data_IF_867375529748
#
_entry.id   IF_867375529748
#
_cell.length_a   1.000
_cell.length_b   1.000
_cell.length_c   1.000
_cell.angle_alpha   90.00
_cell.angle_beta   90.00
_cell.angle_gamma   90.00
#
_symmetry.space_group_name_H-M   'P 1'
#
loop_
_entity.id
_entity.type
_entity.pdbx_description
1 polymer ?
#
# COMPACT_ATOMS: atom_id res chain seq x y z
N UNK A 1 8.62 18.94 -3.52
CA UNK A 1 7.80 18.84 -2.79
C UNK A 1 6.76 18.94 -4.37
N UNK A 2 6.57 18.15 -4.93
CA UNK A 2 5.22 18.19 -5.12
C UNK A 2 3.86 17.74 -4.62
N UNK A 3 3.08 18.83 -4.40
CA UNK A 3 1.75 18.67 -3.79
C UNK A 3 0.31 17.95 -4.63
N UNK A 4 -0.41 17.21 -4.11
CA UNK A 4 -1.86 16.97 -4.67
C UNK A 4 -2.67 18.09 -4.13
N UNK A 5 -3.20 18.77 -5.08
CA UNK A 5 -4.90 19.24 -4.75
C UNK A 5 -5.37 17.92 -4.02
N UNK A 6 -6.30 18.03 -2.99
CA UNK A 6 -7.21 16.76 -2.26
C UNK A 6 -7.99 16.13 -4.15
N UNK A 7 -8.59 17.01 -4.03
CA UNK A 7 -8.97 16.35 -5.60
C UNK A 7 -8.60 15.64 -6.52
N UNK A 8 -7.47 15.76 -6.88
CA UNK A 8 -6.40 15.18 -8.04
C UNK A 8 -6.15 13.97 -7.18
N UNK A 9 -5.28 14.25 -5.93
CA UNK A 9 -5.23 12.79 -5.09
C UNK A 9 -6.82 11.37 -5.26
N UNK A 10 -7.93 11.86 -4.93
CA UNK A 10 -8.56 11.73 -5.21
C UNK A 10 -8.78 10.63 -6.13
N UNK A 11 -8.70 11.50 -7.39
CA UNK A 11 -9.18 11.01 -8.58
C UNK A 11 -7.32 10.07 -9.34
N UNK A 12 -7.01 10.28 -8.65
CA UNK A 12 -5.69 9.43 -8.70
C UNK A 12 -5.57 8.29 -8.27
N UNK A 13 -5.70 7.86 -7.19
CA UNK A 13 -6.41 6.62 -6.32
C UNK A 13 -7.79 5.97 -6.96
N UNK A 14 -8.66 6.70 -7.50
CA UNK A 14 -9.75 6.47 -8.36
C UNK A 14 -9.41 5.66 -9.49
N UNK A 15 -8.14 6.21 -10.34
CA UNK A 15 -7.43 5.43 -11.37
C UNK A 15 -6.67 4.29 -10.96
N UNK A 16 -5.66 3.97 -9.85
CA UNK A 16 -5.43 3.00 -9.39
C UNK A 16 -6.28 1.74 -9.10
N UNK A 17 -7.42 2.20 -8.56
CA UNK A 17 -8.47 1.48 -8.24
C UNK A 17 -9.00 0.58 -9.80
N UNK A 18 -8.91 1.24 -10.44
CA UNK A 18 -9.81 1.10 -11.65
C UNK A 18 -8.58 0.24 -12.48
N UNK A 19 -7.31 0.47 -12.12
CA UNK A 19 -6.10 -0.19 -12.58
C UNK A 19 -6.35 -1.54 -11.92
N UNK A 20 -6.42 -1.88 -10.65
CA UNK A 20 -6.66 -3.10 -9.90
C UNK A 20 -7.45 -3.72 -10.20
N UNK A 21 -8.95 -2.78 -10.79
CA UNK A 21 -10.08 -3.76 -10.77
C UNK A 21 -10.28 -4.19 -12.33
N UNK A 22 -9.67 -3.52 -13.44
CA UNK A 22 -10.00 -4.11 -14.73
C UNK A 22 -8.65 -5.13 -15.67
N UNK A 23 -7.61 -4.97 -14.76
CA UNK A 23 -5.91 -5.11 -15.51
C UNK A 23 -5.66 -6.61 -15.07
N UNK A 24 -4.77 -7.48 -15.22
CA UNK A 24 -4.17 -8.60 -15.28
C UNK A 24 -3.80 -7.71 -13.86
N UNK A 25 -3.33 -8.49 -12.59
CA UNK A 25 -2.16 -7.68 -11.89
C UNK A 25 -0.97 -9.17 -11.69
N UNK A 26 0.14 -8.68 -11.26
CA UNK A 26 1.27 -9.38 -10.77
C UNK A 26 0.78 -10.39 -10.08
N UNK A 27 0.23 -10.21 -8.90
CA UNK A 27 0.07 -11.52 -7.99
C UNK A 27 -1.74 -10.93 -8.04
N UNK A 28 -2.56 -11.72 -7.32
CA UNK A 28 -4.18 -11.23 -6.89
C UNK A 28 -4.11 -10.12 -5.90
N UNK A 29 -4.91 -8.95 -6.00
CA UNK A 29 -4.71 -8.00 -5.07
C UNK A 29 -5.98 -8.13 -4.67
N UNK A 30 -7.00 -8.30 -3.32
CA UNK A 30 -7.49 -7.95 -2.06
C UNK A 30 -8.26 -7.12 -1.55
N UNK A 31 -7.50 -6.30 -1.34
CA UNK A 31 -7.84 -4.99 -0.65
C UNK A 31 -7.00 -3.80 -1.36
N UNK A 32 -7.87 -2.55 -1.30
CA UNK A 32 -7.06 -1.29 -1.52
C UNK A 32 -7.35 -0.27 -0.27
N UNK A 33 -6.72 0.37 0.54
CA UNK A 33 -7.32 1.13 1.11
C UNK A 33 -6.30 2.47 0.86
N UNK A 34 -6.74 4.10 1.57
CA UNK A 34 -5.82 4.82 1.29
C UNK A 34 -6.40 5.48 3.20
N UNK A 35 -5.07 6.15 3.33
CA UNK A 35 -4.88 6.71 4.70
C UNK A 35 -3.97 8.01 4.95
N UNK A 36 -3.27 8.54 6.12
CA UNK A 36 -2.85 9.92 6.15
C UNK A 36 -4.03 10.85 5.42
N UNK A 37 -3.25 11.68 4.54
CA UNK A 37 -3.64 12.99 4.59
C UNK A 37 -4.88 13.29 3.50
N UNK A 38 -5.30 12.62 2.73
CA UNK A 38 -6.03 12.29 1.91
C UNK A 38 -7.10 11.33 2.29
N UNK A 39 -7.05 10.40 3.79
CA UNK A 39 -8.49 9.78 4.53
C UNK A 39 -8.80 10.70 5.49
N UNK A 40 -8.35 11.96 5.54
CA UNK A 40 -8.14 12.96 6.64
C UNK A 40 -8.57 13.98 6.14
N UNK A 41 -8.97 14.06 4.93
CA UNK A 41 -9.33 15.12 4.49
C UNK A 41 -8.70 16.43 4.00
N UNK A 42 -7.42 16.46 4.52
CA UNK A 42 -5.95 17.78 3.94
C UNK A 42 -6.07 18.01 2.62
N UNK A 43 -5.63 19.34 2.45
CA UNK A 43 -5.73 19.97 1.42
C UNK A 43 -4.69 21.09 1.54
N UNK A 44 -3.52 21.05 0.92
CA UNK A 44 -2.85 20.41 -0.40
C UNK A 44 -2.55 18.41 0.46
N UNK A 45 -2.28 17.64 -0.34
CA UNK A 45 -1.77 16.41 0.24
C UNK A 45 -0.57 16.32 -0.14
N UNK A 46 0.04 15.97 0.72
CA UNK A 46 1.57 16.51 0.61
C UNK A 46 1.99 14.80 0.34
N UNK A 47 1.57 13.99 0.81
CA UNK A 47 1.79 12.36 0.21
C UNK A 47 0.31 11.80 0.38
N UNK A 48 0.92 10.72 -1.37
CA UNK A 48 -0.74 9.99 -1.00
C UNK A 48 -0.43 8.72 -0.22
N UNK A 49 -1.10 7.81 0.80
CA UNK A 49 -0.59 6.72 1.23
C UNK A 49 -1.80 5.94 0.82
N UNK A 50 -1.15 4.80 -0.05
CA UNK A 50 -2.20 3.72 -0.34
C UNK A 50 -1.75 2.24 0.17
N UNK A 51 -2.83 1.98 0.69
CA UNK A 51 -2.39 0.01 0.95
C UNK A 51 -3.08 -0.76 0.57
N UNK A 52 -2.02 -2.04 -0.34
CA UNK A 52 -2.48 -2.72 -1.00
C UNK A 52 -2.25 -4.30 -0.13
N UNK A 53 -3.72 -4.81 -0.24
CA UNK A 53 -3.70 -6.38 0.63
C UNK A 53 -3.26 -7.34 -1.18
N UNK A 54 -2.60 -7.93 -1.15
CA UNK A 54 -2.13 -8.98 -1.75
C UNK A 54 -1.99 -10.35 -1.23
N UNK A 55 -2.46 -11.49 -1.89
CA UNK A 55 -2.35 -12.78 -2.56
C UNK A 55 -1.04 -13.37 -2.54
N UNK A 56 -0.19 -14.59 -2.22
CA UNK A 56 0.80 -15.12 -2.36
C UNK A 56 0.06 -16.48 -3.66
N UNK A 57 1.07 -16.15 -4.40
CA UNK A 57 0.67 -17.20 -5.68
C UNK A 57 1.60 -18.21 -5.14
N UNK A 58 1.08 -19.85 -5.13
CA UNK A 58 1.66 -20.57 -5.12
C UNK A 58 1.70 -21.53 -6.40
N UNK A 59 3.01 -21.46 -6.80
CA UNK A 59 3.77 -22.36 -7.82
C UNK A 59 2.90 -22.89 -8.75
N UNK A 60 2.12 -22.13 -10.07
CA UNK A 60 1.00 -22.31 -10.64
C UNK A 60 1.96 -22.91 -12.22
N UNK A 61 3.05 -22.26 -12.07
CA UNK A 61 3.30 -22.69 -13.62
C UNK A 61 5.29 -22.69 -13.69
N UNK A 62 5.76 -24.07 -13.46
CA UNK A 62 7.36 -23.48 -13.04
C UNK A 62 7.98 -23.54 -14.90
N UNK A 63 7.55 -24.42 -15.71
CA UNK A 63 7.67 -24.47 -17.19
C UNK A 63 8.16 -22.99 -17.70
N UNK A 64 7.38 -22.22 -17.30
CA UNK A 64 7.19 -20.46 -17.34
C UNK A 64 8.01 -20.11 -16.95
N UNK A 65 9.09 -20.56 -15.43
CA UNK A 65 9.67 -19.74 -15.06
C UNK A 65 10.86 -19.56 -15.58
N UNK A 66 11.57 -20.98 -16.06
CA UNK A 66 12.35 -21.33 -17.04
C UNK A 66 12.63 -19.92 -18.03
N UNK A 67 11.41 -19.84 -18.81
CA UNK A 67 11.73 -18.76 -19.95
C UNK A 67 12.39 -17.35 -19.42
N UNK A 68 11.11 -16.85 -18.41
CA UNK A 68 11.47 -15.49 -17.47
C UNK A 68 12.86 -15.58 -17.17
N UNK A 69 13.67 -16.87 -16.95
CA UNK A 69 14.83 -16.64 -16.04
C UNK A 69 16.21 -16.63 -17.16
N UNK A 70 15.80 -17.20 -18.39
CA UNK A 70 16.85 -17.26 -19.46
C UNK A 70 16.72 -15.58 -20.47
N UNK A 71 14.97 -15.32 -20.78
CA UNK A 71 14.93 -13.61 -21.04
C UNK A 71 15.48 -12.85 -20.47
N UNK A 72 14.84 -12.92 -19.28
CA UNK A 72 14.74 -11.40 -18.04
C UNK A 72 16.03 -11.39 -16.94
N UNK A 73 16.61 -12.69 -16.60
CA UNK A 73 17.57 -13.06 -15.70
C UNK A 73 16.88 -13.02 -14.66
N UNK A 74 15.52 -12.97 -14.55
CA UNK A 74 14.38 -13.43 -13.27
C UNK A 74 14.03 -14.38 -12.98
N UNK A 75 14.22 -14.80 -12.00
CA UNK A 75 13.74 -15.86 -11.19
C UNK A 75 12.52 -16.10 -10.76
N UNK A 76 11.59 -17.17 -10.24
CA UNK A 76 10.35 -16.73 -9.53
C UNK A 76 9.15 -16.22 -10.52
N UNK A 77 9.05 -16.06 -11.63
CA UNK A 77 7.88 -15.81 -12.38
C UNK A 77 6.82 -16.93 -12.63
N UNK A 78 5.85 -17.23 -12.81
CA UNK A 78 5.41 -18.17 -13.28
C UNK A 78 4.86 -18.87 -11.12
N UNK A 79 6.13 -18.71 -10.52
CA UNK A 79 5.89 -19.18 -9.10
C UNK A 79 5.18 -18.30 -8.09
N UNK A 80 5.87 -17.28 -7.96
CA UNK A 80 5.09 -15.75 -7.33
C UNK A 80 4.92 -14.78 -7.86
N UNK A 81 5.16 -14.39 -9.00
CA UNK A 81 4.47 -13.84 -9.91
C UNK A 81 3.72 -14.37 -10.69
N UNK A 82 2.89 -13.57 -11.25
CA UNK A 82 1.61 -14.40 -12.85
C UNK A 82 2.88 -14.17 -13.93
N UNK A 83 2.71 -15.09 -14.27
CA UNK A 83 3.78 -14.97 -16.14
C UNK A 83 2.97 -15.05 -17.42
N UNK A 84 1.44 -14.80 -17.45
CA UNK A 84 0.55 -14.38 -17.73
C UNK A 84 0.30 -12.68 -18.36
N UNK A 85 0.21 -12.23 -16.57
CA UNK A 85 0.44 -10.97 -16.68
C UNK A 85 1.97 -10.35 -17.16
N UNK A 86 3.13 -10.95 -16.69
CA UNK A 86 4.64 -10.58 -16.50
C UNK A 86 4.89 -10.81 -18.59
N UNK A 87 4.13 -11.43 -19.28
CA UNK A 87 4.37 -11.57 -20.36
C UNK A 87 3.55 -10.41 -21.44
N UNK A 88 2.12 -9.45 -20.88
CA UNK A 88 2.18 -9.07 -21.00
C UNK A 88 2.42 -7.36 -20.61
N UNK A 89 2.88 -7.55 -19.48
CA UNK A 89 3.43 -6.08 -18.71
C UNK A 89 5.27 -6.48 -18.27
N UNK A 90 5.88 -6.71 -19.36
CA UNK A 90 7.28 -7.15 -19.07
C UNK A 90 7.94 -5.92 -18.56
N UNK A 91 7.80 -4.47 -18.84
CA UNK A 91 7.87 -3.40 -18.11
C UNK A 91 8.47 -2.87 -16.86
N UNK A 92 7.14 -3.53 -16.40
CA UNK A 92 6.98 -3.44 -14.80
C UNK A 92 7.32 -4.48 -14.09
N UNK A 93 7.94 -5.87 -14.66
CA UNK A 93 8.55 -6.85 -14.11
C UNK A 93 10.09 -6.30 -13.15
N UNK A 94 9.78 -6.32 -12.00
CA UNK A 94 11.27 -6.14 -10.97
C UNK A 94 11.47 -7.24 -10.28
N UNK A 95 12.70 -7.34 -9.81
CA UNK A 95 13.57 -8.25 -8.86
C UNK A 95 13.95 -7.15 -7.84
N UNK A 96 14.20 -8.80 -6.62
CA UNK A 96 14.42 -8.48 -5.62
C UNK A 96 16.17 -7.92 -5.40
N UNK A 97 17.20 -7.87 -4.41
CA UNK A 97 18.56 -7.82 -4.77
C UNK A 97 18.97 -9.17 -5.04
N UNK A 98 18.26 -10.47 -4.93
CA UNK A 98 18.91 -11.63 -5.20
C UNK A 98 18.14 -12.35 -6.58
N UNK A 99 17.93 -10.97 -7.20
CA UNK A 99 17.32 -11.78 -8.73
C UNK A 99 15.89 -12.40 -8.60
N UNK A 100 15.25 -12.50 -7.83
CA UNK A 100 13.98 -13.45 -8.07
C UNK A 100 13.14 -12.12 -7.76
N UNK A 101 12.06 -12.29 -8.85
CA UNK A 101 10.47 -11.60 -8.83
C UNK A 101 10.24 -11.17 -7.57
N UNK A 102 9.42 -9.88 -7.44
CA UNK A 102 9.55 -9.13 -6.03
C UNK A 102 7.66 -9.13 -6.69
N UNK A 103 6.89 -9.25 -5.97
CA UNK A 103 5.27 -9.02 -6.45
C UNK A 103 4.71 -7.57 -5.73
N UNK A 104 5.27 -7.48 -5.07
CA UNK A 104 5.64 -5.68 -3.95
C UNK A 104 6.22 -4.96 -4.79
N UNK A 105 7.10 -5.02 -5.36
CA UNK A 105 8.11 -4.02 -6.68
C UNK A 105 6.82 -4.11 -7.82
N UNK A 106 6.64 -5.14 -8.36
CA UNK A 106 5.83 -5.22 -9.43
C UNK A 106 4.55 -4.68 -9.42
N UNK A 107 3.75 -4.61 -8.12
CA UNK A 107 2.72 -4.05 -8.23
C UNK A 107 2.95 -2.34 -8.14
N UNK A 108 4.10 -2.23 -7.27
CA UNK A 108 4.54 -0.51 -7.47
C UNK A 108 4.94 0.36 -8.51
N UNK A 109 5.34 -0.89 -9.34
CA UNK A 109 6.25 -0.57 -10.83
C UNK A 109 4.47 -0.49 -11.61
N UNK A 110 3.45 -1.17 -11.90
CA UNK A 110 2.37 -1.03 -12.43
C UNK A 110 1.18 -0.36 -12.56
N UNK A 111 1.17 0.34 -10.98
CA UNK A 111 0.51 1.22 -10.01
C UNK A 111 0.61 2.38 -10.28
N UNK A 112 1.71 2.68 -10.03
CA UNK A 112 2.78 4.05 -9.44
C UNK A 112 3.91 4.42 -10.10
N UNK A 113 4.28 5.72 -10.71
CA UNK A 113 5.14 6.27 -11.64
C UNK A 113 6.53 6.54 -10.43
N UNK A 114 7.65 6.43 -10.62
CA UNK A 114 8.64 6.90 -9.83
C UNK A 114 8.50 8.44 -9.38
N UNK A 115 8.14 9.18 -9.95
CA UNK A 115 8.04 10.48 -9.81
C UNK A 115 7.12 10.89 -8.74
N UNK A 116 5.83 10.46 -8.46
CA UNK A 116 4.29 10.50 -8.07
C UNK A 116 5.15 10.30 -6.42
N UNK A 117 4.43 11.49 -5.34
CA UNK A 117 4.35 11.15 -3.96
C UNK A 117 3.66 10.25 -3.50
N UNK A 118 3.69 9.29 -3.95
CA UNK A 118 3.25 8.12 -3.63
C UNK A 118 3.94 7.47 -2.54
N UNK A 119 3.15 6.84 -1.62
CA UNK A 119 3.68 5.51 -0.49
C UNK A 119 3.04 4.56 -0.33
N UNK A 120 3.10 3.57 -1.08
CA UNK A 120 2.32 2.39 -1.22
C UNK A 120 3.34 1.12 -0.28
N UNK A 121 2.64 0.87 0.47
CA UNK A 121 2.26 -0.09 1.52
C UNK A 121 1.80 -1.40 0.37
N UNK A 122 2.68 -2.87 0.54
CA UNK A 122 1.93 -4.22 -0.26
C UNK A 122 2.41 -5.04 0.82
N UNK A 123 1.24 -5.90 1.17
CA UNK A 123 1.37 -6.81 2.51
C UNK A 123 0.35 -7.82 1.59
N UNK A 124 0.31 -8.82 2.58
CA UNK A 124 -0.68 -10.27 2.70
C UNK A 124 -1.51 -10.21 3.75
N UNK A 125 -0.72 -9.62 4.64
CA UNK A 125 -2.39 -9.22 5.75
C UNK A 125 -3.46 -8.28 5.19
N UNK A 126 -4.68 -8.46 6.13
CA UNK A 126 -5.68 -7.60 5.63
C UNK A 126 -5.01 -6.06 6.50
N UNK A 127 -5.77 -4.78 6.04
CA UNK A 127 -5.27 -3.38 6.43
C UNK A 127 -5.19 -3.49 8.07
N UNK A 128 -6.44 -3.59 8.49
CA UNK A 128 -6.65 -4.08 10.03
C UNK A 128 -5.77 -4.67 11.04
N UNK A 129 -5.63 -5.98 10.16
CA UNK A 129 -4.75 -6.78 11.03
C UNK A 129 -3.84 -6.64 11.18
N UNK A 130 -3.00 -5.88 9.98
CA UNK A 130 -1.34 -5.30 9.58
C UNK A 130 -1.23 -3.91 10.47
N UNK A 131 -2.68 -2.80 11.10
CA UNK A 131 -2.09 -1.86 11.72
C UNK A 131 -2.05 -2.56 13.12
N UNK A 132 -2.29 -3.31 13.77
CA UNK A 132 -2.70 -4.08 14.92
C UNK A 132 -1.29 -4.96 14.90
N UNK A 133 -0.95 -5.61 14.05
CA UNK A 133 0.22 -6.42 14.35
C UNK A 133 1.70 -5.65 14.31
N UNK A 134 1.51 -4.48 13.58
CA UNK A 134 2.59 -3.29 13.26
C UNK A 134 2.38 -2.41 14.99
N UNK A 135 1.37 -2.50 15.23
CA UNK A 135 1.41 -1.82 16.62
C UNK A 135 1.64 -2.48 17.71
N UNK A 136 1.54 -3.90 17.64
CA UNK A 136 2.34 -4.72 18.75
C UNK A 136 3.27 -4.98 18.84
N UNK A 137 4.22 -4.82 17.74
CA UNK A 137 5.77 -4.90 17.12
C UNK A 137 6.30 -3.47 17.06
N UNK A 138 6.05 -2.57 17.04
CA UNK A 138 6.51 -1.20 17.80
C UNK A 138 6.47 -0.98 19.23
N UNK A 139 5.05 -1.73 19.60
CA UNK A 139 5.09 -1.27 21.17
C UNK A 139 6.35 -2.18 21.74
N UNK A 140 6.51 -3.31 21.23
CA UNK A 140 7.08 -4.80 22.18
C UNK A 140 8.55 -4.19 21.81
N UNK A 141 9.22 -3.27 20.94
CA UNK A 141 10.21 -2.85 20.17
C UNK A 141 10.62 -1.06 20.50
N UNK A 142 9.84 -0.46 21.11
CA UNK A 142 9.75 0.93 21.48
C UNK A 142 10.30 1.70 19.98
N UNK A 143 9.88 1.19 18.67
CA UNK A 143 10.12 1.76 17.38
C UNK A 143 8.69 2.10 16.40
N UNK A 144 8.34 3.24 17.49
CA UNK A 144 6.96 3.60 16.71
C UNK A 144 6.67 3.99 15.41
N UNK A 145 8.42 4.41 14.62
CA UNK A 145 8.10 4.69 13.30
C UNK A 145 7.50 3.87 12.26
N UNK A 146 7.45 2.34 12.94
CA UNK A 146 7.04 0.99 12.24
C UNK A 146 5.20 0.97 12.42
N UNK A 147 4.46 2.13 13.06
CA UNK A 147 2.64 1.88 13.38
C UNK A 147 2.62 2.24 12.29
N UNK A 148 1.31 1.67 11.34
CA UNK A 148 0.81 1.85 10.31
C UNK A 148 -0.55 2.94 10.69
N UNK A 149 -0.88 4.10 10.31
CA UNK A 149 -1.78 4.81 10.81
C UNK A 149 -3.49 4.35 10.53
N UNK A 150 -4.05 3.85 11.57
CA UNK A 150 -5.10 2.82 11.91
C UNK A 150 -6.54 4.04 11.02
N UNK A 151 -6.11 4.98 11.13
CA UNK A 151 -7.03 5.78 10.12
C UNK A 151 -7.43 5.67 8.67
N UNK A 152 -7.94 4.75 8.45
CA UNK A 152 -8.04 4.33 6.63
C UNK A 152 -9.33 4.43 6.41
N UNK A 153 -9.40 4.48 5.03
CA UNK A 153 -10.83 4.22 4.21
C UNK A 153 -10.77 3.17 3.01
N UNK A 154 -11.31 2.23 3.41
CA UNK A 154 -11.35 0.87 2.10
C UNK A 154 -12.06 1.84 1.07
N UNK A 155 -11.36 1.77 -0.51
CA UNK A 155 -11.83 1.75 -1.21
C UNK A 155 -12.58 0.85 -2.45
N UNK A 156 -11.46 -0.74 -2.26
CA UNK A 156 -11.96 -1.95 -3.20
C UNK A 156 -11.77 -2.62 -2.23
N UNK A 157 -12.35 -3.48 -2.35
CA UNK A 157 -12.57 -4.97 -1.75
C UNK A 157 -13.50 -6.13 -2.13
N UNK A 158 -13.14 -7.11 -2.36
CA UNK A 158 -13.99 -8.33 -2.59
C UNK A 158 -14.74 -7.83 -4.01
N UNK A 159 -13.79 -7.50 -4.87
CA UNK A 159 -14.09 -7.41 -6.36
C UNK A 159 -14.98 -6.09 -6.68
N UNK A 160 -15.15 -5.48 -5.45
CA UNK A 160 -16.27 -4.09 -5.61
C UNK A 160 -15.20 -2.72 -4.96
N UNK A 161 -15.65 -1.71 -6.05
CA UNK A 161 -15.45 -0.76 -5.53
C UNK A 161 -16.41 0.11 -5.05
N UNK A 162 -15.91 1.08 -3.62
CA UNK A 162 -16.93 2.18 -3.28
C UNK A 162 -16.63 3.28 -3.56
N UNK A 163 -17.87 3.49 -4.35
CA UNK A 163 -18.56 4.76 -4.85
C UNK A 163 -18.60 5.62 -3.93
N UNK A 164 -19.23 5.35 -2.59
CA UNK A 164 -19.69 6.25 -1.38
C UNK A 164 -18.14 6.80 0.03
N UNK A 165 -17.47 5.44 -0.62
CA UNK A 165 -16.05 6.33 -0.20
C UNK A 165 -15.46 7.62 -0.89
N UNK A 166 -15.37 6.85 -1.86
CA UNK A 166 -15.20 8.10 -3.15
C UNK A 166 -15.81 9.29 -2.81
N UNK A 167 -16.63 9.43 -2.80
CA UNK A 167 -17.69 10.54 -2.92
C UNK A 167 -17.13 10.98 -1.63
N UNK A 168 -17.56 10.51 0.10
CA UNK A 168 -16.96 11.07 1.54
C UNK A 168 -15.38 11.40 1.28
N UNK A 169 -14.48 10.69 0.07
CA UNK A 169 -13.54 11.54 0.17
C UNK A 169 -13.44 12.49 -0.41
N UNK A 170 -13.85 13.29 -1.43
CA UNK A 170 -14.50 14.09 -2.21
C UNK A 170 -14.64 15.41 -1.41
N UNK A 171 -16.00 15.10 -0.71
CA UNK A 171 -16.50 15.83 0.06
C UNK A 171 -15.78 16.06 1.35
N UNK A 172 -14.91 15.07 2.29
CA UNK A 172 -13.95 15.40 2.96
C UNK A 172 -15.02 15.35 4.83
N UNK A 173 -15.76 13.89 4.07
CA UNK A 173 -17.04 13.48 5.32
C UNK A 173 -16.77 12.64 5.97
N UNK A 174 -15.29 12.29 6.32
CA UNK A 174 -14.98 11.58 7.10
C UNK A 174 -14.41 11.76 8.66
N UNK A 175 -14.69 11.61 9.35
CA UNK A 175 -14.82 11.73 11.14
C UNK A 175 -13.99 10.75 11.56
N UNK A 176 -12.31 10.97 11.49
CA UNK A 176 -11.59 10.20 12.22
C UNK A 176 -11.15 10.83 13.47
N UNK A 177 -10.59 10.56 15.07
CA UNK A 177 -10.08 10.99 15.88
C UNK A 177 -8.64 11.63 15.23
N UNK A 178 -8.62 12.41 16.34
CA UNK A 178 -6.49 12.32 16.23
C UNK A 178 -5.98 10.99 15.95
N UNK A 179 -4.69 10.99 15.98
CA UNK A 179 -4.10 9.78 16.03
C UNK A 179 -3.91 9.27 17.38
N UNK A 180 -3.65 9.87 18.31
CA UNK A 180 -3.35 9.27 19.29
C UNK A 180 -4.87 8.89 20.12
N UNK A 181 -5.66 9.24 19.89
CA UNK A 181 -7.17 8.86 20.05
C UNK A 181 -7.50 7.47 19.43
N UNK A 182 -6.51 7.44 18.10
CA UNK A 182 -6.89 6.15 16.95
C UNK A 182 -6.31 4.87 17.74
N UNK A 183 -5.03 5.46 18.70
CA UNK A 183 -4.22 4.46 18.84
C UNK A 183 -4.58 3.95 20.17
N UNK A 184 -5.21 5.20 21.21
CA UNK A 184 -5.44 4.94 22.53
C UNK A 184 -7.07 3.85 22.42
N UNK A 185 -8.12 3.86 21.44
CA UNK A 185 -8.92 3.07 20.62
C UNK A 185 -8.79 1.37 20.45
N UNK A 186 -7.22 1.40 19.99
CA UNK A 186 -6.72 0.89 19.92
C UNK A 186 -5.66 -0.41 20.87
N UNK A 187 -5.88 0.08 22.21
CA UNK A 187 -5.81 -0.67 23.56
C UNK A 187 -4.16 -0.12 24.20
N UNK A 188 -3.48 1.51 23.39
CA UNK A 188 -2.97 2.27 23.88
C UNK A 188 -3.27 2.72 24.99
N UNK A 189 -2.22 2.97 26.49
CA UNK A 189 -2.27 3.87 27.41
C UNK A 189 -1.90 5.45 26.88
N UNK A 190 -2.97 6.32 27.14
CA UNK A 190 -3.12 7.90 26.86
C UNK A 190 -1.75 8.71 26.77
N UNK A 191 -0.52 8.59 27.15
CA UNK A 191 0.81 8.91 27.42
C UNK A 191 1.54 8.26 26.47
N UNK A 192 1.55 6.92 26.18
CA UNK A 192 2.20 5.96 25.11
C UNK A 192 1.43 6.44 23.96
N UNK A 193 0.05 6.26 23.81
CA UNK A 193 -0.59 6.65 22.73
C UNK A 193 0.14 8.26 21.62
N UNK A 194 0.10 9.46 22.58
CA UNK A 194 0.56 10.55 22.44
C UNK A 194 1.87 10.55 22.03
N UNK A 195 2.86 10.01 22.69
CA UNK A 195 4.46 9.94 22.22
C UNK A 195 4.22 8.75 21.03
N UNK A 196 3.58 7.41 20.40
CA UNK A 196 3.43 7.33 19.69
C UNK A 196 3.12 7.78 17.93
N UNK A 197 2.08 8.95 18.22
CA UNK A 197 1.73 9.36 17.42
C UNK A 197 2.26 10.78 16.93
N UNK A 198 3.39 11.28 17.98
CA UNK A 198 4.07 12.05 17.62
C UNK A 198 5.27 11.76 16.71
N UNK A 199 5.72 10.12 17.34
CA UNK A 199 6.97 9.32 16.52
C UNK A 199 6.57 9.40 15.34
N UNK A 200 5.32 8.76 14.89
CA UNK A 200 4.76 9.18 13.37
C UNK A 200 5.13 9.55 12.57
N UNK A 201 4.02 10.58 13.21
CA UNK A 201 4.14 12.29 12.39
C UNK A 201 5.44 12.72 12.06
N UNK A 202 6.75 12.40 13.14
CA UNK A 202 8.12 12.99 12.72
C UNK A 202 8.88 12.74 11.54
N UNK A 203 8.49 11.06 11.53
CA UNK A 203 9.06 10.20 10.43
C UNK A 203 8.47 10.44 9.36
N UNK A 204 6.73 10.41 9.31
CA UNK A 204 6.02 10.83 7.96
C UNK A 204 6.58 12.20 7.46
N UNK A 205 7.15 13.23 8.08
CA UNK A 205 7.33 14.77 8.02
C UNK A 205 8.93 14.59 6.86
N UNK A 206 9.31 13.28 7.22
CA UNK A 206 11.11 13.17 6.79
C UNK A 206 11.18 12.23 5.56
N UNK A 207 9.72 12.11 5.10
CA UNK A 207 9.80 11.39 3.79
C UNK A 207 9.65 11.45 2.53
N UNK A 208 10.01 11.60 1.87
CA UNK A 208 10.50 11.91 0.14
C UNK A 208 10.19 11.12 -1.20
N UNK A 209 9.32 11.48 -1.98
CA UNK A 209 9.15 11.09 -3.14
C UNK A 209 8.59 9.36 -2.89
N UNK A 210 8.11 8.67 -4.12
CA UNK A 210 7.69 7.18 -3.90
C UNK A 210 8.25 6.41 -3.34
N UNK A 211 8.07 5.41 -2.34
CA UNK A 211 8.56 4.57 -1.68
C UNK A 211 7.27 3.51 -1.26
N UNK A 212 8.29 2.45 -1.89
CA UNK A 212 7.21 0.81 -1.89
C UNK A 212 7.89 0.56 -0.77
N UNK A 213 6.92 0.09 0.13
CA UNK A 213 7.15 -0.70 1.90
C UNK A 213 6.52 -1.80 1.19
N UNK A 214 7.92 -3.30 1.06
CA UNK A 214 6.63 -5.13 0.70
C UNK A 214 6.95 -5.61 2.54
N UNK A 215 5.85 -5.68 3.03
CA UNK A 215 6.26 -6.86 4.32
C UNK A 215 5.60 -8.42 3.82
N UNK A 216 6.04 -9.39 3.99
CA UNK A 216 5.17 -10.73 4.24
C UNK A 216 5.72 -11.11 5.35
N UNK A 217 4.33 -11.72 5.78
CA UNK A 217 3.33 -12.01 7.32
C UNK A 217 3.55 -13.26 7.03
#
# INVERSE_FOLDING_TARGET
MTEFERQDAVDRVAALVETVASEPMPVPVREVWVYGDVALGLDPVERLDVYVTKDMLFGRDSDREREFRESHGIKGVGETVDADWAAEYDEYLRANANGHAAPEKCLAAHLVDDDEPIHLEVCNASFEDNVRQRLEGAMARENYEQILDPRGVCLWAQDQRSDEAFRKLRESEFAFPPLSGALEMLGLDPEEATEAAEAVKEYRAEAEGATVRGDVV
#
